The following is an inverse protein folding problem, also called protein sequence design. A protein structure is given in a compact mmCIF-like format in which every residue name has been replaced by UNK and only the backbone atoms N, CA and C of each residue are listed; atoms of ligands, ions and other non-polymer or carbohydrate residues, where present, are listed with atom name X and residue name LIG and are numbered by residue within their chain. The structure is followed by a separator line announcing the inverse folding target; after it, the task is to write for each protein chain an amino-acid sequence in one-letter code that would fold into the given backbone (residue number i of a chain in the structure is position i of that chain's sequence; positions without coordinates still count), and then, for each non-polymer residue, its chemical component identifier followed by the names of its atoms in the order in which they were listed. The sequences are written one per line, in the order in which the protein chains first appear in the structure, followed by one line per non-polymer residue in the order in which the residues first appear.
data_IF_334193969849
#
_entry.id   IF_334193969849
#
_cell.length_a   1.000
_cell.length_b   1.000
_cell.length_c   1.000
_cell.angle_alpha   90.00
_cell.angle_beta   90.00
_cell.angle_gamma   90.00
#
_symmetry.space_group_name_H-M   'P 1'
#
loop_
_entity.id
_entity.type
_entity.pdbx_description
1 polymer ?
#
# COMPACT_ATOMS: atom_id res chain seq x y z
N UNK A 1 22.44 29.10 26.61
CA UNK A 1 22.56 28.58 25.70
C UNK A 1 23.04 27.10 25.55
N UNK A 2 23.33 26.69 26.61
CA UNK A 2 23.43 25.35 26.73
C UNK A 2 22.19 24.37 26.86
N UNK A 3 21.47 25.04 27.71
CA UNK A 3 19.80 24.11 27.24
C UNK A 3 19.58 24.22 26.05
N UNK A 4 19.78 25.03 25.03
CA UNK A 4 19.18 24.85 23.79
C UNK A 4 20.23 23.93 22.95
N UNK A 5 21.67 23.98 23.26
CA UNK A 5 22.55 22.65 22.71
C UNK A 5 21.93 21.52 23.16
N UNK A 6 21.75 21.10 24.46
CA UNK A 6 21.03 20.08 24.85
C UNK A 6 20.13 19.69 24.36
N UNK A 7 19.35 20.57 23.73
CA UNK A 7 17.48 19.60 23.52
C UNK A 7 17.87 19.38 22.05
N UNK A 8 18.91 20.65 21.50
CA UNK A 8 19.41 20.18 19.53
C UNK A 8 19.69 19.06 19.78
N UNK A 9 21.20 19.01 20.59
CA UNK A 9 21.17 17.68 20.79
C UNK A 9 20.96 16.31 21.41
N UNK A 10 20.00 16.31 21.77
CA UNK A 10 19.42 15.22 22.43
C UNK A 10 18.29 14.55 20.99
N UNK A 11 17.99 15.77 20.38
CA UNK A 11 17.12 15.27 18.98
C UNK A 11 18.15 14.74 18.16
N UNK A 12 19.01 15.23 17.54
CA UNK A 12 20.19 14.62 16.49
C UNK A 12 20.64 13.88 16.71
N UNK A 13 21.19 12.92 18.39
CA UNK A 13 21.51 11.70 19.15
C UNK A 13 20.48 10.88 18.34
N UNK A 14 19.29 11.50 18.30
CA UNK A 14 18.08 10.70 18.49
C UNK A 14 17.62 10.16 16.73
N UNK A 15 17.86 11.09 16.34
CA UNK A 15 17.62 11.25 14.36
C UNK A 15 18.75 10.69 14.13
N UNK A 16 20.04 10.43 14.17
CA UNK A 16 21.10 9.82 13.95
C UNK A 16 21.40 8.85 13.97
N UNK A 17 20.20 7.81 14.44
CA UNK A 17 20.11 6.20 14.85
C UNK A 17 19.61 5.54 13.87
N UNK A 18 20.01 4.54 13.34
CA UNK A 18 19.15 3.67 11.89
C UNK A 18 17.78 3.25 12.54
N UNK A 19 17.21 2.79 11.16
CA UNK A 19 15.88 3.10 10.97
C UNK A 19 15.23 1.66 12.27
N UNK A 20 16.23 0.74 12.23
CA UNK A 20 16.20 -0.48 13.40
C UNK A 20 16.13 -0.27 14.49
N UNK A 21 15.90 0.39 14.76
CA UNK A 21 15.93 1.25 16.57
C UNK A 21 15.11 2.20 17.02
N UNK A 22 14.30 2.58 15.49
CA UNK A 22 13.12 3.49 15.50
C UNK A 22 11.92 3.29 15.96
N UNK A 23 11.58 2.31 16.70
CA UNK A 23 10.56 1.80 17.62
C UNK A 23 10.60 2.37 19.07
N UNK A 24 9.55 2.73 19.54
CA UNK A 24 9.41 3.15 20.68
C UNK A 24 9.63 1.87 22.06
N UNK A 25 10.22 2.25 23.00
CA UNK A 25 10.65 0.98 23.92
C UNK A 25 9.31 1.29 25.14
N UNK A 26 8.96 2.47 25.36
CA UNK A 26 8.13 2.45 26.45
C UNK A 26 6.90 2.74 26.23
N UNK A 27 6.04 3.02 26.46
CA UNK A 27 4.17 3.63 26.33
C UNK A 27 4.67 4.76 26.36
N UNK A 28 4.28 5.25 24.69
CA UNK A 28 5.04 7.25 24.28
C UNK A 28 3.26 7.35 23.62
N UNK A 29 2.90 8.41 23.59
CA UNK A 29 1.70 8.96 23.05
C UNK A 29 2.14 8.73 21.25
N UNK A 30 3.66 8.31 20.63
CA UNK A 30 3.91 7.85 19.73
C UNK A 30 4.68 6.72 19.47
N UNK A 31 4.25 5.83 18.24
CA UNK A 31 5.45 4.61 17.99
C UNK A 31 6.84 4.70 17.68
N UNK A 32 6.93 5.69 17.34
CA UNK A 32 8.18 5.54 16.78
C UNK A 32 9.28 6.91 17.73
N UNK A 33 10.63 6.81 17.78
CA UNK A 33 11.66 7.11 19.06
C UNK A 33 11.54 8.94 18.45
N UNK A 34 11.93 8.56 17.29
CA UNK A 34 12.43 10.16 16.29
C UNK A 34 11.10 10.82 16.93
N UNK A 35 9.78 10.33 16.77
CA UNK A 35 9.11 11.41 16.65
C UNK A 35 8.41 11.53 18.13
N UNK A 36 8.85 10.57 19.19
CA UNK A 36 8.59 11.00 20.72
C UNK A 36 9.73 12.03 21.06
N UNK A 37 10.48 11.62 20.68
CA UNK A 37 12.07 12.49 20.89
C UNK A 37 12.04 13.99 20.71
N UNK A 38 11.24 14.23 18.95
CA UNK A 38 10.92 15.67 18.16
C UNK A 38 9.51 16.24 19.43
N UNK A 39 9.07 15.55 19.68
CA UNK A 39 7.82 16.36 20.50
C UNK A 39 8.03 16.80 22.02
N UNK A 40 8.82 15.84 22.60
CA UNK A 40 9.64 15.81 23.81
C UNK A 40 10.29 16.94 23.92
N UNK A 41 11.04 16.89 22.89
CA UNK A 41 12.19 18.32 22.92
C UNK A 41 11.44 19.51 22.36
N UNK A 42 10.28 19.75 21.60
CA UNK A 42 9.34 20.93 21.08
C UNK A 42 8.52 21.07 22.68
N UNK A 43 8.14 20.17 23.51
CA UNK A 43 7.47 20.48 24.93
C UNK A 43 8.28 21.11 26.13
N UNK A 44 9.70 20.64 25.59
CA UNK A 44 10.56 21.17 26.56
C UNK A 44 11.07 22.32 26.47
N UNK A 45 10.99 22.94 25.44
CA UNK A 45 11.35 24.54 25.09
C UNK A 45 10.78 25.42 25.58
N UNK A 46 9.35 24.99 26.61
CA UNK A 46 8.28 25.53 26.83
C UNK A 46 8.06 25.43 28.15
N UNK A 47 8.40 24.61 28.66
CA UNK A 47 8.67 24.37 30.19
C UNK A 47 9.20 25.24 31.50
N UNK A 48 8.36 25.37 32.37
CA UNK A 48 8.52 25.94 33.31
C UNK A 48 9.98 26.50 33.59
N UNK A 49 10.61 24.94 33.71
CA UNK A 49 12.06 25.13 34.26
C UNK A 49 13.26 25.43 33.03
N UNK A 50 12.83 25.97 32.02
CA UNK A 50 13.61 25.79 30.75
C UNK A 50 13.01 27.14 30.21
N UNK A 51 11.62 27.69 30.08
CA UNK A 51 11.12 28.54 29.26
C UNK A 51 11.76 30.22 30.16
N UNK A 52 12.28 31.27 29.02
CA UNK A 52 12.81 32.32 29.68
C UNK A 52 11.33 33.61 28.36
N UNK A 53 10.49 34.02 29.31
CA UNK A 53 9.93 35.12 27.98
C UNK A 53 10.70 36.21 27.99
N UNK A 54 11.91 36.69 27.81
CA UNK A 54 12.98 37.47 27.52
C UNK A 54 13.21 37.19 26.22
N UNK A 55 13.47 35.34 26.34
CA UNK A 55 14.33 34.91 25.19
C UNK A 55 12.73 34.39 24.47
N UNK A 56 12.09 34.75 24.72
CA UNK A 56 10.62 33.66 23.43
C UNK A 56 10.98 33.88 22.00
N UNK A 57 11.19 34.67 21.62
CA UNK A 57 12.11 34.58 20.05
C UNK A 57 12.96 33.91 19.80
N UNK A 58 13.94 33.62 20.84
CA UNK A 58 14.64 32.17 20.20
C UNK A 58 14.23 30.98 20.64
N UNK A 59 12.97 30.44 21.78
CA UNK A 59 12.40 29.16 21.76
C UNK A 59 11.58 29.27 20.90
N UNK A 60 10.51 29.94 20.03
CA UNK A 60 9.71 29.94 18.99
C UNK A 60 10.95 29.58 17.93
N UNK A 61 12.08 29.93 17.34
CA UNK A 61 12.92 30.23 16.70
C UNK A 61 13.62 28.45 16.92
N UNK A 62 13.83 27.69 17.71
CA UNK A 62 14.07 26.52 18.17
C UNK A 62 12.69 25.29 18.10
N UNK A 63 11.89 26.04 18.33
CA UNK A 63 10.07 25.24 18.07
C UNK A 63 10.07 24.68 16.42
N UNK A 64 10.47 25.99 15.70
CA UNK A 64 10.24 25.69 14.50
C UNK A 64 11.13 24.79 13.64
N UNK A 65 12.82 24.89 13.85
CA UNK A 65 13.89 24.38 13.62
C UNK A 65 13.80 22.69 14.38
N UNK A 66 12.96 22.49 15.57
CA UNK A 66 12.67 21.27 15.72
C UNK A 66 11.62 20.40 14.53
N UNK A 67 10.75 21.09 14.40
CA UNK A 67 9.71 20.40 13.31
C UNK A 67 10.24 20.67 11.99
N UNK A 68 11.25 21.33 12.03
CA UNK A 68 11.66 21.70 9.99
C UNK A 68 12.47 20.16 9.92
N UNK A 69 13.38 20.29 11.40
CA UNK A 69 14.41 18.78 11.36
C UNK A 69 13.89 17.56 11.05
N UNK A 70 12.67 17.23 11.75
CA UNK A 70 11.77 16.47 11.79
C UNK A 70 11.67 15.98 10.59
N UNK A 71 10.91 17.24 9.65
CA UNK A 71 10.38 17.00 8.47
C UNK A 71 11.49 16.50 6.96
N UNK A 72 12.94 17.05 7.66
CA UNK A 72 14.14 16.66 6.60
C UNK A 72 14.70 15.13 7.09
N UNK A 73 14.59 14.91 8.91
CA UNK A 73 14.62 13.50 9.05
C UNK A 73 13.83 12.60 8.18
N UNK A 74 12.14 12.69 8.15
CA UNK A 74 11.30 11.96 7.37
C UNK A 74 11.98 11.56 5.97
N UNK A 75 12.33 13.11 5.02
CA UNK A 75 13.06 12.82 4.04
C UNK A 75 14.16 12.05 3.80
N UNK A 76 15.42 12.06 4.54
CA UNK A 76 16.99 11.26 4.64
C UNK A 76 16.06 9.88 4.67
N UNK A 77 15.12 9.41 5.15
CA UNK A 77 15.13 8.48 5.76
C UNK A 77 14.64 7.17 4.98
N UNK A 78 13.83 7.99 3.48
CA UNK A 78 13.20 7.39 2.53
C UNK A 78 14.51 7.38 2.09
N UNK A 79 15.49 8.42 1.69
CA UNK A 79 16.59 8.33 0.99
C UNK A 79 17.70 7.39 1.11
N UNK A 80 18.01 7.13 2.41
CA UNK A 80 18.40 6.75 3.67
C UNK A 80 18.20 4.65 2.79
N UNK A 81 19.04 4.17 2.16
CA UNK A 81 19.19 2.73 1.46
C UNK A 81 18.27 1.38 2.05
N UNK A 82 16.83 1.82 2.05
CA UNK A 82 15.97 0.32 1.71
C UNK A 82 16.07 0.02 0.40
N UNK A 83 16.93 0.94 -0.63
CA UNK A 83 16.85 0.43 -2.02
C UNK A 83 18.60 -0.95 -1.93
N UNK A 84 18.75 -1.18 -1.51
CA UNK A 84 19.90 -2.17 -1.31
C UNK A 84 19.37 -3.36 -1.79
N UNK A 85 18.34 -3.82 -1.60
CA UNK A 85 17.40 -5.06 -1.97
C UNK A 85 17.34 -5.00 -4.01
N UNK A 86 17.47 -4.03 -4.44
CA UNK A 86 16.95 -4.03 -5.81
C UNK A 86 18.55 -3.47 -6.73
N UNK A 87 19.45 -4.34 -6.69
CA UNK A 87 20.90 -4.70 -7.59
C UNK A 87 20.24 -5.74 -8.41
N UNK A 88 19.76 -6.19 -9.40
CA UNK A 88 19.79 -7.64 -10.47
C UNK A 88 21.71 -7.63 -10.61
N UNK A 89 21.98 -8.88 -10.11
CA UNK A 89 23.44 -9.31 -10.55
C UNK A 89 24.50 -9.04 -9.16
N UNK A 90 24.08 -9.87 -8.36
CA UNK A 90 25.71 -10.95 -8.08
C UNK A 90 25.45 -12.27 -7.47
N UNK A 91 25.49 -12.98 -7.85
CA UNK A 91 25.83 -14.68 -8.32
C UNK A 91 26.25 -15.05 -6.39
N UNK A 92 25.86 -14.74 -5.83
CA UNK A 92 26.53 -15.29 -4.21
C UNK A 92 25.39 -15.87 -3.42
N UNK A 93 24.76 -17.30 -4.05
CA UNK A 93 24.53 -18.31 -3.24
C UNK A 93 24.90 -18.37 -1.64
N UNK A 94 23.75 -18.42 -0.67
CA UNK A 94 23.85 -18.64 0.34
C UNK A 94 24.01 -17.61 1.52
N UNK A 95 23.26 -16.37 1.23
CA UNK A 95 22.28 -15.87 2.93
C UNK A 95 20.67 -16.06 2.69
N UNK A 96 20.02 -16.53 2.83
CA UNK A 96 18.23 -16.56 2.92
C UNK A 96 17.85 -15.12 3.02
N UNK A 97 16.90 -14.56 2.45
CA UNK A 97 16.51 -13.42 3.21
C UNK A 97 15.93 -13.67 4.13
N UNK A 98 16.11 -12.54 5.37
CA UNK A 98 15.70 -12.37 6.42
C UNK A 98 14.23 -11.86 6.43
N UNK A 99 13.32 -13.19 6.80
CA UNK A 99 11.82 -12.60 6.49
C UNK A 99 11.66 -11.39 7.72
N UNK A 100 12.47 -11.03 8.39
CA UNK A 100 12.11 -9.79 9.58
C UNK A 100 11.95 -8.76 8.42
N UNK A 101 12.86 -8.18 7.50
CA UNK A 101 13.24 -7.54 6.83
C UNK A 101 12.13 -6.59 6.41
N UNK A 102 11.44 -7.20 5.50
CA UNK A 102 10.50 -6.52 5.01
C UNK A 102 8.79 -6.18 6.12
N UNK A 103 8.52 -6.88 6.91
CA UNK A 103 7.68 -6.88 7.69
C UNK A 103 8.41 -5.56 8.57
N UNK A 104 9.47 -5.39 9.35
CA UNK A 104 9.95 -4.23 9.79
C UNK A 104 9.58 -3.25 9.02
N UNK A 105 9.82 -3.08 7.74
CA UNK A 105 9.78 -1.79 6.94
C UNK A 105 8.33 -1.06 6.68
N UNK A 106 7.35 -2.04 6.81
CA UNK A 106 6.00 -1.97 6.80
C UNK A 106 5.24 -1.38 7.55
N UNK A 107 5.65 -2.15 9.04
CA UNK A 107 5.56 -1.83 10.52
C UNK A 107 6.10 -0.37 10.36
N UNK A 108 7.39 0.22 10.20
CA UNK A 108 8.14 1.21 10.13
C UNK A 108 6.87 2.41 9.17
N UNK A 109 6.20 1.87 8.43
CA UNK A 109 6.02 3.20 7.43
C UNK A 109 4.61 3.42 7.96
N UNK A 110 3.70 2.43 8.52
CA UNK A 110 2.34 2.14 8.95
C UNK A 110 2.19 3.46 9.77
N UNK A 111 3.42 3.00 11.24
CA UNK A 111 4.02 3.68 12.15
C UNK A 111 4.36 5.50 12.00
N UNK A 112 5.05 5.47 11.21
CA UNK A 112 5.66 6.80 10.80
C UNK A 112 4.22 7.65 10.54
N UNK A 113 3.16 7.00 9.03
CA UNK A 113 2.19 7.55 8.74
C UNK A 113 1.23 7.73 10.36
N UNK A 114 0.80 7.15 10.99
CA UNK A 114 0.85 7.55 12.18
C UNK A 114 1.13 8.75 12.99
N UNK A 115 2.20 8.12 13.10
CA UNK A 115 2.71 9.60 13.85
C UNK A 115 2.83 10.98 13.68
N UNK A 116 3.15 10.77 12.33
CA UNK A 116 2.74 12.69 11.48
C UNK A 116 1.66 13.29 11.36
N UNK A 117 0.25 11.82 11.33
CA UNK A 117 -1.01 12.51 11.73
C UNK A 117 -0.85 13.02 13.15
N UNK A 118 -0.66 12.40 14.28
CA UNK A 118 -0.70 12.56 15.52
C UNK A 118 0.10 13.37 16.10
N UNK A 119 1.27 13.96 15.36
CA UNK A 119 2.43 15.22 15.46
C UNK A 119 1.51 16.27 15.19
N UNK A 120 0.98 16.15 13.86
CA UNK A 120 0.48 17.15 13.21
C UNK A 120 -1.07 17.62 14.11
N UNK A 121 -1.42 17.00 14.53
CA UNK A 121 -2.65 17.18 15.08
C UNK A 121 -2.52 17.81 17.00
N UNK A 122 -1.40 17.23 17.67
CA UNK A 122 -0.85 17.42 18.83
C UNK A 122 -0.60 19.13 18.43
N UNK A 123 0.06 19.41 17.03
CA UNK A 123 0.74 21.07 17.19
C UNK A 123 -0.10 22.34 17.36
N UNK A 124 -2.13 21.68 17.40
CA UNK A 124 -2.98 22.62 17.86
C UNK A 124 -2.95 22.99 18.91
N UNK A 125 -2.89 21.61 19.88
CA UNK A 125 -2.48 22.08 21.77
C UNK A 125 -1.07 22.63 21.57
N UNK A 126 -0.33 22.50 21.32
CA UNK A 126 0.90 23.41 21.00
C UNK A 126 0.43 24.68 20.99
N UNK A 127 -0.16 25.09 19.93
CA UNK A 127 -0.15 26.72 19.49
C UNK A 127 -1.07 27.02 20.97
N UNK A 128 -1.94 26.23 20.94
CA UNK A 128 -2.73 27.39 22.35
C UNK A 128 -2.49 27.20 23.51
N UNK A 129 -1.12 26.45 23.87
CA UNK A 129 -0.28 26.41 25.19
C UNK A 129 0.68 27.41 24.99
N UNK A 130 1.20 27.35 23.84
CA UNK A 130 2.06 28.67 23.34
C UNK A 130 1.60 30.00 23.77
N UNK A 131 0.84 30.32 23.10
CA UNK A 131 -0.11 31.05 23.01
C UNK A 131 -0.44 31.67 24.29
N UNK A 132 -0.90 30.93 25.77
CA UNK A 132 -1.00 31.35 26.71
C UNK A 132 0.15 32.18 27.73
N UNK A 133 1.38 31.22 27.20
CA UNK A 133 2.55 31.69 28.10
C UNK A 133 3.02 32.78 27.05
N UNK A 134 2.64 33.37 26.02
CA UNK A 134 3.18 34.75 25.63
C UNK A 134 1.91 35.81 25.21
N UNK A 135 1.18 35.85 26.45
CA UNK A 135 0.27 36.84 26.88
C UNK A 135 0.91 38.19 26.96
N UNK A 136 -0.09 39.06 26.42
CA UNK A 136 0.20 40.62 26.36
C UNK A 136 1.24 40.91 24.59
N UNK A 137 1.46 39.93 23.62
CA UNK A 137 1.47 39.86 22.33
C UNK A 137 -0.06 40.65 21.33
N UNK A 138 0.81 41.51 20.68
CA UNK A 138 0.34 41.91 20.00
C UNK A 138 -0.90 40.96 18.56
N UNK A 139 -1.76 40.93 18.20
CA UNK A 139 -2.48 40.83 18.16
C UNK A 139 -1.53 40.35 16.44
N UNK A 140 -0.86 41.15 15.68
CA UNK A 140 -0.45 40.50 14.21
C UNK A 140 0.72 39.56 14.62
N UNK A 141 1.19 39.65 15.63
CA UNK A 141 2.41 39.11 16.52
C UNK A 141 1.67 37.73 16.69
N UNK A 142 0.82 37.44 17.44
CA UNK A 142 -0.37 36.32 17.48
C UNK A 142 -0.39 35.41 16.27
N UNK A 143 -0.62 36.52 15.34
CA UNK A 143 -1.61 35.81 13.84
C UNK A 143 -0.69 35.50 13.14
N UNK A 144 0.92 35.91 13.11
CA UNK A 144 2.05 35.58 12.53
C UNK A 144 2.40 33.95 13.20
N UNK A 145 2.29 33.98 14.25
CA UNK A 145 2.65 32.67 15.55
C UNK A 145 2.17 31.78 14.63
N UNK A 146 0.95 31.53 14.71
CA UNK A 146 -0.26 30.86 14.85
C UNK A 146 0.08 29.83 12.86
N UNK A 147 -0.09 31.30 12.03
CA UNK A 147 0.48 30.76 10.52
C UNK A 147 1.85 30.02 10.39
N UNK A 148 2.93 30.48 11.23
CA UNK A 148 3.74 29.37 11.04
C UNK A 148 3.56 28.41 12.01
N UNK A 149 3.18 28.01 12.72
CA UNK A 149 2.96 26.48 13.48
C UNK A 149 1.84 25.79 12.12
N UNK A 150 1.04 26.75 11.38
CA UNK A 150 -0.39 26.51 10.54
C UNK A 150 1.05 25.88 9.32
N UNK A 151 1.63 26.24 9.23
CA UNK A 151 2.55 26.04 7.64
C UNK A 151 3.51 24.71 8.22
N UNK A 152 4.18 24.43 9.27
CA UNK A 152 4.58 23.53 9.40
C UNK A 152 4.07 22.19 9.93
N UNK A 153 2.62 22.51 10.07
CA UNK A 153 1.90 21.68 10.08
C UNK A 153 1.62 20.96 8.57
N UNK A 154 1.25 21.79 7.70
CA UNK A 154 1.22 21.61 6.34
C UNK A 154 2.24 21.13 5.60
N UNK A 155 3.59 20.90 6.19
CA UNK A 155 5.13 20.57 5.55
C UNK A 155 5.00 18.84 5.92
N UNK A 156 4.16 18.67 7.39
CA UNK A 156 4.54 17.38 8.11
C UNK A 156 3.37 16.77 7.12
N UNK A 157 1.97 17.16 7.01
CA UNK A 157 0.97 16.58 6.22
C UNK A 157 1.24 16.35 5.11
N UNK A 158 2.10 17.24 4.07
CA UNK A 158 2.19 17.20 2.18
C UNK A 158 3.24 15.37 2.64
N UNK A 159 3.85 14.92 3.71
CA UNK A 159 4.70 14.12 3.81
C UNK A 159 3.52 12.97 3.72
N UNK A 160 2.64 12.88 3.33
CA UNK A 160 1.70 11.38 3.78
C UNK A 160 1.53 10.54 3.02
N UNK A 161 0.99 11.35 1.77
CA UNK A 161 0.90 11.26 0.14
C UNK A 161 2.46 10.04 0.03
N UNK A 162 3.53 10.23 0.25
CA UNK A 162 4.39 10.05 -0.05
C UNK A 162 4.78 8.04 0.51
N UNK A 163 4.31 8.87 1.95
CA UNK A 163 4.46 7.29 2.69
C UNK A 163 3.46 6.35 2.57
N UNK A 164 2.14 6.82 2.45
CA UNK A 164 1.30 6.29 1.67
C UNK A 164 1.72 5.50 0.40
N UNK A 165 2.18 5.95 -0.04
CA UNK A 165 2.41 5.42 -1.42
C UNK A 165 3.53 3.96 -1.45
N UNK A 166 4.61 4.28 -0.38
CA UNK A 166 5.50 3.25 -0.17
C UNK A 166 4.64 1.88 0.51
N UNK A 167 3.21 2.39 1.51
CA UNK A 167 3.00 1.61 2.18
C UNK A 167 1.99 0.27 0.86
N UNK A 168 1.04 1.50 0.32
CA UNK A 168 0.42 0.70 -0.87
C UNK A 168 1.63 -0.40 -2.00
N UNK A 169 2.58 0.12 -2.05
CA UNK A 169 3.79 -0.44 -3.07
C UNK A 169 4.49 -1.47 -2.09
N UNK A 170 4.26 -1.79 -0.97
CA UNK A 170 5.33 -2.99 0.05
C UNK A 170 4.15 -4.15 -0.19
N UNK A 171 2.90 -3.86 0.34
CA UNK A 171 1.61 -4.58 0.67
C UNK A 171 1.16 -5.75 -1.28
N UNK A 172 0.67 -4.06 -2.31
CA UNK A 172 0.48 -4.82 -3.45
C UNK A 172 1.41 -5.71 -3.77
N UNK A 173 2.99 -5.39 -3.83
CA UNK A 173 4.10 -5.68 -4.52
C UNK A 173 3.77 -7.46 -4.39
N UNK A 174 3.78 -7.25 -3.30
CA UNK A 174 3.29 -8.99 -2.82
C UNK A 174 2.60 -10.20 -3.60
N UNK A 175 1.46 -9.36 -3.44
CA UNK A 175 0.03 -9.67 -3.97
C UNK A 175 0.31 -9.83 -5.96
N UNK A 176 1.03 -9.10 -6.29
CA UNK A 176 1.33 -9.09 -7.74
C UNK A 176 2.07 -10.18 -8.27
N UNK A 177 3.06 -10.42 -7.49
CA UNK A 177 3.90 -11.29 -7.70
C UNK A 177 3.31 -12.58 -7.64
N UNK A 178 2.46 -13.13 -6.97
CA UNK A 178 1.73 -14.05 -6.75
C UNK A 178 0.20 -14.64 -8.20
N UNK A 179 0.03 -13.19 -8.78
CA UNK A 179 -1.01 -13.04 -9.45
C UNK A 179 -0.39 -13.40 -11.04
N UNK A 180 0.93 -13.42 -11.07
CA UNK A 180 1.84 -14.05 -12.29
C UNK A 180 1.37 -15.15 -13.17
N UNK A 181 0.71 -16.36 -12.12
CA UNK A 181 -0.02 -17.62 -12.10
C UNK A 181 -1.16 -17.78 -13.14
N UNK A 182 -2.01 -16.65 -13.07
CA UNK A 182 -3.18 -16.01 -14.33
C UNK A 182 -3.07 -16.92 -15.33
N UNK A 183 -1.56 -16.55 -15.96
CA UNK A 183 -1.25 -16.83 -16.90
C UNK A 183 -0.75 -18.33 -17.39
N UNK A 184 -0.54 -19.15 -16.40
CA UNK A 184 -0.39 -20.52 -16.39
C UNK A 184 -1.89 -21.29 -16.69
N UNK A 185 -3.14 -20.73 -16.05
CA UNK A 185 -4.41 -21.25 -16.61
C UNK A 185 -4.76 -22.09 -18.09
N UNK A 186 -4.35 -21.63 -19.06
CA UNK A 186 -4.17 -22.09 -20.29
C UNK A 186 -3.76 -23.71 -20.04
N UNK A 187 -2.20 -23.76 -19.80
CA UNK A 187 -1.77 -24.83 -20.07
C UNK A 187 -2.48 -25.57 -18.99
N UNK A 188 -2.99 -25.48 -17.72
CA UNK A 188 -3.46 -26.54 -17.17
C UNK A 188 -5.03 -26.97 -17.18
N UNK A 189 -5.64 -26.46 -18.75
CA UNK A 189 -6.62 -27.15 -19.06
C UNK A 189 -6.13 -27.48 -20.36
N UNK A 190 -5.75 -26.79 -21.26
CA UNK A 190 -5.70 -27.23 -22.90
C UNK A 190 -4.80 -28.69 -22.80
N UNK A 191 -5.65 -29.94 -23.53
CA UNK A 191 -4.90 -30.95 -24.09
C UNK A 191 -5.10 -31.90 -22.42
N UNK A 192 -5.61 -31.64 -20.99
CA UNK A 192 -5.72 -32.42 -20.06
C UNK A 192 -7.08 -32.81 -19.87
N UNK A 193 -7.20 -34.01 -19.04
CA UNK A 193 -8.85 -34.41 -19.09
C UNK A 193 -8.98 -34.29 -17.52
N UNK A 194 -8.59 -33.28 -17.41
CA UNK A 194 -9.07 -32.44 -15.84
C UNK A 194 -10.90 -31.99 -16.17
N UNK A 195 -11.62 -32.28 -15.34
CA UNK A 195 -13.08 -31.89 -15.10
C UNK A 195 -13.01 -30.77 -15.45
N UNK A 196 -14.29 -30.11 -15.07
CA UNK A 196 -14.99 -28.77 -15.59
C UNK A 196 -14.37 -27.65 -13.88
N UNK A 197 -13.69 -27.05 -13.83
CA UNK A 197 -13.47 -25.98 -12.33
C UNK A 197 -14.66 -25.88 -11.84
N UNK A 198 -14.68 -26.03 -10.23
CA UNK A 198 -15.72 -25.94 -9.34
C UNK A 198 -15.15 -25.23 -8.43
N UNK A 199 -14.04 -24.70 -8.15
CA UNK A 199 -13.21 -23.97 -7.35
C UNK A 199 -11.96 -23.23 -7.84
N UNK A 200 -11.81 -22.09 -6.99
CA UNK A 200 -10.73 -20.89 -7.50
C UNK A 200 -9.54 -21.89 -7.65
N UNK A 201 -8.72 -21.21 -8.24
CA UNK A 201 -6.92 -21.38 -8.23
C UNK A 201 -6.40 -21.12 -7.19
N UNK A 202 -5.58 -21.90 -6.65
CA UNK A 202 -4.88 -21.30 -5.21
C UNK A 202 -4.30 -19.99 -5.63
N UNK A 203 -3.73 -19.76 -6.47
CA UNK A 203 -3.15 -18.76 -6.38
C UNK A 203 -3.86 -17.02 -6.18
N UNK A 204 -5.60 -17.58 -6.11
CA UNK A 204 -5.95 -16.20 -5.70
C UNK A 204 -6.07 -16.07 -3.99
N UNK A 205 -5.79 -17.29 -3.24
CA UNK A 205 -6.04 -16.87 -1.91
C UNK A 205 -4.46 -16.56 -1.13
N UNK A 206 -3.53 -16.30 -2.48
CA UNK A 206 -2.24 -15.97 -2.25
C UNK A 206 -2.05 -14.48 -2.47
N UNK A 207 -2.98 -14.21 -3.38
CA UNK A 207 -3.01 -12.43 -3.95
C UNK A 207 -4.09 -11.97 -2.95
N UNK A 208 -5.24 -12.44 -2.26
CA UNK A 208 -5.44 -12.37 -0.97
C UNK A 208 -4.57 -11.96 0.02
N UNK A 209 -4.16 -12.96 0.35
CA UNK A 209 -3.64 -13.02 1.52
C UNK A 209 -2.49 -11.98 2.48
N UNK A 210 -1.57 -10.86 1.59
CA UNK A 210 -1.24 -9.90 2.03
C UNK A 210 -2.07 -8.71 2.39
N UNK A 211 -3.12 -7.98 1.30
CA UNK A 211 -3.91 -7.40 1.80
C UNK A 211 -4.93 -7.60 3.23
N UNK A 212 -5.20 -8.80 3.28
CA UNK A 212 -6.27 -9.56 4.52
C UNK A 212 -4.93 -9.53 5.90
N UNK A 213 -4.16 -10.16 5.71
CA UNK A 213 -3.17 -9.80 6.47
C UNK A 213 -2.80 -8.71 7.40
N UNK A 214 -2.73 -7.51 6.58
CA UNK A 214 -2.79 -6.05 6.47
C UNK A 214 -3.81 -5.70 7.32
N UNK A 215 -4.66 -5.73 6.71
CA UNK A 215 -6.13 -5.09 7.43
C UNK A 215 -6.10 -5.87 8.78
N UNK A 216 -5.84 -7.08 8.76
CA UNK A 216 -5.45 -7.32 10.52
C UNK A 216 -4.64 -7.22 11.43
N UNK A 217 -3.40 -7.05 10.76
CA UNK A 217 -2.34 -6.32 12.06
C UNK A 217 -2.48 -4.87 12.19
N UNK A 218 -3.47 -4.09 11.60
CA UNK A 218 -3.28 -2.63 11.78
C UNK A 218 -4.99 -2.56 11.81
N UNK A 219 -5.81 -2.92 11.95
CA UNK A 219 -7.15 -2.55 12.13
C UNK A 219 -7.19 -1.79 13.62
N UNK A 220 -6.26 -1.67 14.69
CA UNK A 220 -6.15 -1.58 16.06
C UNK A 220 -5.03 -0.09 16.14
N UNK A 221 -4.61 -0.31 14.91
CA UNK A 221 -3.35 0.84 15.03
C UNK A 221 -3.89 2.29 14.60
N UNK A 222 -3.92 1.76 13.47
CA UNK A 222 -4.54 2.82 12.41
C UNK A 222 -6.21 3.29 12.25
N UNK A 223 -6.70 4.49 12.44
CA UNK A 223 -8.50 5.00 12.14
C UNK A 223 -8.79 3.76 10.82
N UNK A 224 -10.35 3.32 11.05
CA UNK A 224 -10.79 2.79 10.32
C UNK A 224 -10.68 3.65 8.77
N UNK A 225 -11.56 4.94 8.78
CA UNK A 225 -11.61 5.75 7.20
C UNK A 225 -10.26 5.33 6.82
N UNK A 226 -8.73 5.41 7.11
CA UNK A 226 -7.82 5.38 6.33
C UNK A 226 -6.91 4.00 6.42
N UNK A 227 -7.57 3.38 7.10
CA UNK A 227 -6.96 1.83 6.31
C UNK A 227 -8.36 1.24 5.62
N UNK A 228 -9.48 1.85 5.62
CA UNK A 228 -9.98 1.38 4.59
C UNK A 228 -9.98 2.14 2.78
N UNK A 229 -9.30 3.30 3.08
CA UNK A 229 -8.94 3.68 1.91
C UNK A 229 -7.22 3.39 1.28
N UNK A 230 -6.60 2.74 2.22
CA UNK A 230 -5.48 2.28 1.78
C UNK A 230 -5.84 0.79 1.29
N UNK A 231 -6.49 0.08 1.80
CA UNK A 231 -7.51 -0.95 0.84
C UNK A 231 -7.77 -1.17 -0.11
N UNK A 232 -8.44 -0.18 -0.12
CA UNK A 232 -9.24 0.15 -1.66
C UNK A 232 -8.02 0.39 -2.96
N UNK A 233 -7.16 1.45 -2.71
CA UNK A 233 -5.93 1.56 -3.11
C UNK A 233 -5.24 0.63 -3.47
N UNK A 234 -4.80 -0.51 -2.51
CA UNK A 234 -4.27 -1.63 -2.35
C UNK A 234 -4.57 -2.86 -3.94
N UNK A 235 -6.40 -2.89 -3.28
CA UNK A 235 -6.90 -3.53 -4.11
C UNK A 235 -7.20 -2.91 -5.89
N UNK A 236 -7.46 -1.39 -6.01
CA UNK A 236 -6.97 -0.87 -7.13
C UNK A 236 -5.93 -1.29 -7.79
N UNK A 237 -4.34 -1.06 -7.23
CA UNK A 237 -3.74 -1.80 -8.05
C UNK A 237 -3.90 -3.15 -8.65
N UNK A 238 -3.72 -3.97 -7.51
CA UNK A 238 -3.56 -5.50 -7.70
C UNK A 238 -4.96 -6.05 -8.72
N UNK A 239 -6.39 -4.82 -8.84
CA UNK A 239 -7.10 -5.78 -10.04
C UNK A 239 -6.87 -4.66 -11.08
N UNK A 240 -6.44 -3.77 -11.13
CA UNK A 240 -5.83 -3.35 -12.56
C UNK A 240 -4.46 -4.52 -13.03
N UNK A 241 -3.64 -4.86 -12.67
CA UNK A 241 -3.08 -5.85 -12.87
C UNK A 241 -3.63 -7.16 -13.05
N UNK A 242 -4.52 -7.50 -12.31
CA UNK A 242 -5.28 -8.51 -12.62
C UNK A 242 -6.06 -8.76 -14.17
N UNK A 243 -6.86 -7.50 -14.06
CA UNK A 243 -7.19 -7.21 -15.23
C UNK A 243 -7.09 -7.32 -16.90
N UNK A 244 -5.62 -6.39 -16.84
CA UNK A 244 -4.68 -7.06 -17.74
C UNK A 244 -4.07 -7.82 -17.74
N UNK A 245 -4.05 -8.58 -17.01
CA UNK A 245 -3.63 -10.07 -17.10
C UNK A 245 -4.55 -11.51 -17.69
N UNK A 246 -5.96 -10.91 -17.48
CA UNK A 246 -6.94 -11.75 -17.55
C UNK A 246 -7.82 -11.38 -18.89
N UNK A 247 -6.97 -10.13 -19.38
CA UNK A 247 -7.69 -9.79 -20.70
C UNK A 247 -6.58 -10.22 -21.52
N UNK A 248 -5.37 -10.21 -21.23
CA UNK A 248 -4.24 -11.08 -22.14
C UNK A 248 -4.34 -12.52 -22.47
N UNK A 249 -4.86 -13.00 -21.01
CA UNK A 249 -4.86 -14.84 -21.50
C UNK A 249 -6.48 -14.73 -22.50
N UNK A 250 -7.36 -14.22 -22.02
CA UNK A 250 -8.94 -14.24 -22.73
C UNK A 250 -8.43 -13.89 -23.99
N UNK A 251 -8.00 -13.23 -24.61
CA UNK A 251 -7.50 -12.57 -25.51
C UNK A 251 -6.64 -14.09 -26.75
N UNK A 252 -5.73 -14.49 -26.18
CA UNK A 252 -4.59 -15.61 -26.29
C UNK A 252 -5.85 -16.22 -26.71
N UNK A 253 -6.85 -16.81 -25.61
CA UNK A 253 -7.49 -17.97 -26.14
C UNK A 253 -8.52 -17.52 -27.12
N UNK A 254 -9.19 -16.61 -27.33
CA UNK A 254 -9.38 -16.18 -28.48
C UNK A 254 -9.47 -16.28 -29.64
N UNK A 255 -8.02 -15.79 -29.63
CA UNK A 255 -6.94 -15.76 -31.17
C UNK A 255 -6.93 -17.46 -31.08
N UNK A 256 -6.28 -18.15 -30.31
CA UNK A 256 -6.19 -19.97 -30.77
C UNK A 256 -7.64 -20.40 -31.41
N UNK A 257 -8.50 -20.19 -30.66
CA UNK A 257 -10.14 -20.73 -30.55
C UNK A 257 -10.13 -20.39 -32.51
N UNK A 258 -10.36 -19.29 -32.50
CA UNK A 258 -10.27 -18.48 -34.10
C UNK A 258 -9.37 -19.21 -35.40
N UNK A 259 -8.28 -19.59 -34.84
CA UNK A 259 -6.94 -20.37 -35.39
C UNK A 259 -7.73 -21.92 -35.92
N UNK A 260 -7.84 -22.55 -34.57
CA UNK A 260 -8.42 -23.54 -34.79
C UNK A 260 -9.77 -23.82 -35.75
N UNK A 261 -10.91 -22.91 -35.85
CA UNK A 261 -11.98 -22.89 -36.43
C UNK A 261 -11.55 -22.79 -37.41
N UNK A 262 -10.82 -22.14 -38.14
CA UNK A 262 -10.16 -21.49 -39.60
C UNK A 262 -9.75 -22.85 -39.91
N UNK A 263 -8.70 -23.35 -39.27
CA UNK A 263 -8.35 -24.57 -39.88
C UNK A 263 -9.10 -25.94 -40.21
N UNK A 264 -10.18 -25.92 -39.30
CA UNK A 264 -11.26 -26.84 -38.88
C UNK A 264 -12.46 -26.92 -40.48
N UNK A 265 -12.83 -25.56 -40.60
CA UNK A 265 -13.44 -24.78 -41.94
C UNK A 265 -12.42 -25.43 -43.35
N UNK A 266 -11.01 -24.84 -43.22
CA UNK A 266 -10.13 -25.19 -44.60
C UNK A 266 -10.36 -26.78 -44.53
N UNK A 267 -9.96 -27.97 -43.82
CA UNK A 267 -9.83 -29.13 -43.49
C UNK A 267 -11.71 -29.95 -43.99
N UNK A 268 -12.78 -29.22 -43.72
CA UNK A 268 -13.66 -29.88 -44.07
C UNK A 268 -14.57 -29.41 -45.54
N UNK A 269 -13.40 -28.45 -45.97
CA UNK A 269 -14.03 -27.63 -47.41
C UNK A 269 -13.23 -28.91 -48.28
N UNK A 270 -11.81 -29.69 -47.78
CA UNK A 270 -11.07 -30.47 -48.33
C UNK A 270 -11.71 -32.29 -48.03
N UNK A 271 -13.06 -32.41 -47.25
CA UNK A 271 -13.18 -33.54 -46.55
C UNK A 271 -14.37 -33.67 -46.81
N UNK A 272 -15.27 -34.76 -47.30
CA UNK A 272 -16.28 -34.92 -47.43
C UNK A 272 -17.54 -35.77 -46.17
N UNK A 273 -16.58 -36.12 -44.87
CA UNK A 273 -17.02 -36.42 -43.87
C UNK A 273 -18.02 -35.57 -42.82
N UNK A 274 -18.83 -36.44 -42.49
CA UNK A 274 -19.70 -35.71 -41.91
C UNK A 274 -19.33 -35.10 -40.55
N UNK A 275 -20.01 -34.01 -39.69
CA UNK A 275 -19.08 -33.38 -38.39
C UNK A 275 -19.61 -34.22 -37.44
N UNK A 276 -18.61 -35.02 -36.35
CA UNK A 276 -18.62 -35.39 -35.33
C UNK A 276 -18.77 -34.27 -34.27
N UNK A 277 -20.14 -33.86 -33.65
CA UNK A 277 -20.24 -32.99 -32.59
C UNK A 277 -19.68 -33.54 -31.30
N UNK A 278 -18.73 -33.33 -30.93
CA UNK A 278 -18.09 -33.31 -29.76
C UNK A 278 -18.76 -32.68 -28.26
N UNK A 279 -20.02 -33.25 -27.94
CA UNK A 279 -20.80 -32.63 -27.31
C UNK A 279 -20.39 -32.22 -25.46
N UNK A 280 -19.20 -32.07 -25.90
CA UNK A 280 -18.68 -31.87 -23.96
C UNK A 280 -18.03 -30.26 -23.96
N UNK A 281 -18.32 -29.98 -23.09
CA UNK A 281 -17.11 -28.16 -22.62
C UNK A 281 -15.54 -28.42 -23.16
N UNK A 282 -15.57 -27.72 -24.03
CA UNK A 282 -14.36 -27.18 -24.60
C UNK A 282 -13.10 -27.20 -23.74
N UNK A 283 -11.68 -27.11 -23.94
CA UNK A 283 -10.92 -26.65 -23.14
C UNK A 283 -10.79 -25.47 -23.08
N UNK A 284 -11.50 -24.03 -23.68
CA UNK A 284 -11.37 -23.00 -23.62
C UNK A 284 -12.21 -22.29 -22.82
N UNK A 285 -13.94 -23.67 -22.90
CA UNK A 285 -14.51 -22.83 -22.30
C UNK A 285 -14.49 -23.13 -20.72
N UNK A 286 -13.56 -24.28 -20.54
CA UNK A 286 -12.92 -24.83 -19.03
C UNK A 286 -12.10 -23.86 -18.22
N UNK A 287 -11.27 -22.62 -19.44
CA UNK A 287 -10.61 -21.78 -19.05
C UNK A 287 -11.17 -20.23 -18.46
N UNK A 288 -12.24 -20.06 -19.77
CA UNK A 288 -13.15 -19.04 -19.39
C UNK A 288 -14.05 -18.98 -17.69
N UNK A 289 -14.37 -20.37 -17.26
CA UNK A 289 -15.04 -20.95 -16.63
C UNK A 289 -13.92 -20.41 -14.94
N UNK A 290 -12.64 -20.84 -15.06
CA UNK A 290 -12.11 -20.90 -14.12
C UNK A 290 -11.85 -19.06 -13.51
N UNK A 291 -11.51 -18.71 -14.70
CA UNK A 291 -11.27 -17.19 -14.69
C UNK A 291 -12.55 -16.51 -13.91
N UNK A 292 -13.53 -17.20 -14.22
CA UNK A 292 -14.74 -16.63 -13.46
C UNK A 292 -14.74 -16.99 -11.96
N UNK A 293 -14.49 -17.78 -11.65
CA UNK A 293 -14.56 -18.36 -10.42
C UNK A 293 -13.72 -17.84 -9.69
N UNK A 294 -12.35 -17.86 -10.30
CA UNK A 294 -10.92 -16.67 -9.65
C UNK A 294 -11.50 -15.53 -9.27
N UNK A 295 -12.17 -14.83 -10.59
CA UNK A 295 -12.45 -13.58 -10.12
C UNK A 295 -13.41 -13.36 -8.95
N UNK A 296 -14.30 -13.84 -9.29
CA UNK A 296 -15.31 -14.08 -7.79
C UNK A 296 -14.71 -14.27 -6.54
N UNK A 297 -14.14 -15.05 -6.53
CA UNK A 297 -13.40 -15.22 -5.05
C UNK A 297 -12.56 -14.37 -4.38
N UNK A 298 -12.10 -13.11 -6.06
CA UNK A 298 -11.39 -12.54 -5.47
C UNK A 298 -11.74 -11.37 -5.09
N UNK A 299 -13.00 -11.06 -5.80
CA UNK A 299 -14.30 -10.15 -5.46
C UNK A 299 -14.96 -9.82 -3.87
N UNK A 300 -15.15 -12.02 -3.27
CA UNK A 300 -15.57 -11.81 -1.91
C UNK A 300 -14.36 -11.56 -1.10
N UNK A 301 -13.05 -11.95 -1.22
CA UNK A 301 -12.07 -11.10 -0.81
C UNK A 301 -11.88 -10.05 0.19
N UNK A 302 -11.98 -8.71 -1.30
CA UNK A 302 -12.14 -7.54 -1.11
C UNK A 302 -13.40 -7.65 -0.28
N UNK A 303 -14.34 -7.90 -0.59
CA UNK A 303 -15.86 -7.37 0.69
C UNK A 303 -15.68 -8.01 1.46
N UNK A 304 -14.74 -8.81 2.34
CA UNK A 304 -14.93 -9.50 3.47
C UNK A 304 -13.70 -8.49 4.90
N UNK A 305 -13.03 -7.27 4.03
CA UNK A 305 -12.66 -6.65 4.72
C UNK A 305 -12.87 -4.66 4.37
N UNK A 306 -14.93 -5.03 4.27
CA UNK A 306 -15.36 -4.09 4.06
C UNK A 306 -15.13 -2.65 3.28
N UNK A 307 -14.35 -3.26 1.58
CA UNK A 307 -13.98 -2.61 0.71
C UNK A 307 -15.34 -2.81 -0.02
N UNK A 308 -16.22 -1.77 -0.51
CA UNK A 308 -17.17 -2.05 -1.83
C UNK A 308 -16.38 -2.27 -2.67
N UNK A 309 -16.87 -2.70 -4.01
CA UNK A 309 -16.50 -3.73 -4.92
C UNK A 309 -16.56 -1.93 -6.13
N UNK A 310 -17.49 -0.92 -5.99
CA UNK A 310 -17.68 0.10 -6.48
C UNK A 310 -16.58 1.10 -6.59
N UNK A 311 -15.60 1.01 -5.65
CA UNK A 311 -14.74 2.10 -4.98
C UNK A 311 -13.12 1.35 -5.79
N UNK A 312 -13.01 -0.12 -5.51
CA UNK A 312 -12.15 -0.23 -6.43
C UNK A 312 -11.81 -0.32 -7.84
N UNK A 313 -10.69 0.20 -8.71
CA UNK A 313 -10.67 0.66 -9.47
C UNK A 313 -10.30 -0.59 -10.51
N UNK A 314 -10.91 -0.75 -11.61
CA UNK A 314 -10.90 -2.25 -12.67
C UNK A 314 -11.69 -3.42 -12.48
N UNK A 315 -12.48 -3.25 -11.09
CA UNK A 315 -13.02 -4.67 -10.40
C UNK A 315 -14.46 -4.83 -10.97
N UNK A 316 -15.45 -4.12 -11.35
CA UNK A 316 -16.21 -4.29 -12.02
C UNK A 316 -16.10 -4.66 -13.50
N UNK A 317 -15.15 -3.94 -14.14
CA UNK A 317 -14.44 -4.04 -15.69
C UNK A 317 -13.93 -5.44 -15.99
N UNK A 318 -13.25 -6.09 -14.71
CA UNK A 318 -13.00 -7.66 -14.44
C UNK A 318 -14.15 -8.35 -14.61
N UNK A 319 -15.48 -8.27 -13.88
CA UNK A 319 -16.09 -8.73 -13.39
C UNK A 319 -16.87 -9.32 -14.54
N UNK A 320 -17.23 -7.78 -15.19
CA UNK A 320 -17.92 -7.98 -16.67
C UNK A 320 -16.85 -8.39 -17.85
N UNK A 321 -15.55 -8.15 -17.69
CA UNK A 321 -14.83 -9.12 -18.89
C UNK A 321 -14.64 -10.31 -18.91
N UNK A 322 -14.84 -11.42 -17.33
CA UNK A 322 -14.88 -13.26 -17.57
C UNK A 322 -16.37 -13.57 -17.69
N UNK A 323 -17.51 -12.46 -16.93
CA UNK A 323 -18.66 -13.06 -17.38
C UNK A 323 -19.37 -13.12 -18.87
N UNK A 324 -18.66 -12.05 -19.29
CA UNK A 324 -19.10 -11.79 -21.03
C UNK A 324 -17.89 -13.10 -21.72
N UNK A 325 -16.54 -13.23 -21.47
CA UNK A 325 -16.40 -14.03 -21.77
C UNK A 325 -16.93 -15.67 -21.66
N UNK A 326 -17.48 -15.61 -20.75
CA UNK A 326 -18.17 -17.14 -20.04
C UNK A 326 -19.52 -17.20 -20.86
N UNK A 327 -20.41 -16.04 -21.15
CA UNK A 327 -21.80 -15.78 -21.80
C UNK A 327 -21.24 -16.69 -23.53
N UNK A 328 -20.18 -15.85 -23.94
CA UNK A 328 -19.59 -16.07 -25.34
C UNK A 328 -19.52 -17.36 -25.94
N UNK A 329 -19.34 -18.60 -24.62
CA UNK A 329 -19.38 -20.18 -24.87
C UNK A 329 -20.34 -20.48 -25.02
N UNK A 330 -21.40 -20.14 -24.23
CA UNK A 330 -22.90 -20.66 -23.74
C UNK A 330 -23.67 -20.24 -25.36
N UNK A 331 -23.18 -20.16 -26.44
CA UNK A 331 -24.26 -19.29 -27.56
C UNK A 331 -24.24 -20.79 -28.21
N UNK A 332 -25.11 -21.24 -28.88
CA UNK A 332 -25.23 -22.40 -29.63
C UNK A 332 -24.46 -22.19 -31.28
N UNK A 333 -23.14 -23.09 -31.27
CA UNK A 333 -22.32 -22.87 -32.24
C UNK A 333 -23.50 -23.25 -33.78
N UNK A 334 -24.13 -21.86 -34.08
CA UNK A 334 -24.61 -22.39 -35.81
C UNK A 334 -24.19 -22.64 -37.19
#
# INVERSE_FOLDING_TARGET
MLRFQEIGGSLEATLSQGITKSLAERPSEFHLLPTASAWECLLRCWSDGVFLRELAHRFWKLSLQIIARYCTWIEEVWEEKWLSESSPFTNDTNLAPSEGTQSDRLLFLVYLHADIESFADKLKHFSAMTSTRLDGVSPQTCEKLYHSIEESKQQLLSRLPIVTQFILGEVSSQSLSQLRQVNDIPRLFRRTNRDIPTKPCPYVAAVLAPPLSFHKAYREVVGADQLQRWLTLIFSAITQQFYSSVNDVLTSVQKTEESLRRLKKVRDRLSTTTPSEGKGLGDDDKIRQQLVLDVQNFCEGVESVDVKKDDVDKLLELLNLVEAARSKSDLPKL
#
